data_IF_499710781565
#
_entry.id   IF_499710781565
#
_cell.length_a   1.000
_cell.length_b   1.000
_cell.length_c   1.000
_cell.angle_alpha   90.00
_cell.angle_beta   90.00
_cell.angle_gamma   90.00
#
_symmetry.space_group_name_H-M   'P 1'
#
loop_
_entity.id
_entity.type
_entity.pdbx_description
1 polymer ?
#
# COMPACT_ATOMS: atom_id res chain seq x y z
N UNK A 1 -1.67 45.26 19.81
CA UNK A 1 -3.31 45.65 19.88
C UNK A 1 -4.16 44.05 19.74
N UNK A 2 -4.64 44.00 20.79
CA UNK A 2 -5.10 42.29 21.53
C UNK A 2 -6.03 42.19 21.07
N UNK A 3 -6.49 41.06 20.20
CA UNK A 3 -8.16 40.57 20.12
C UNK A 3 -8.38 39.14 20.39
N UNK A 4 -9.34 39.45 21.48
CA UNK A 4 -9.68 38.41 22.45
C UNK A 4 -10.60 36.72 21.96
N UNK A 5 -10.15 36.09 22.11
CA UNK A 5 -11.40 34.96 21.42
C UNK A 5 -12.62 34.94 22.39
N UNK A 6 -13.36 34.60 21.80
CA UNK A 6 -14.81 34.19 22.84
C UNK A 6 -15.32 32.64 22.27
N UNK A 7 -14.99 31.78 22.56
CA UNK A 7 -15.61 30.13 22.52
C UNK A 7 -17.26 30.34 23.33
N UNK A 8 -18.09 29.67 22.50
CA UNK A 8 -19.57 29.99 22.98
C UNK A 8 -19.70 28.47 23.38
N UNK A 9 -19.20 27.88 24.46
CA UNK A 9 -19.77 26.43 25.34
C UNK A 9 -21.37 26.54 25.38
N UNK A 10 -22.33 25.77 25.19
CA UNK A 10 -23.41 25.80 25.44
C UNK A 10 -23.83 24.53 26.30
N UNK A 11 -23.95 24.40 27.72
CA UNK A 11 -24.15 23.33 28.70
C UNK A 11 -25.74 23.51 29.00
N UNK A 12 -26.37 22.51 28.40
CA UNK A 12 -27.84 22.61 28.95
C UNK A 12 -28.12 21.41 30.12
N UNK A 13 -28.88 22.14 31.19
CA UNK A 13 -28.76 21.47 32.04
C UNK A 13 -30.28 21.41 32.28
N UNK A 14 -30.82 20.58 32.52
CA UNK A 14 -32.81 20.70 33.13
C UNK A 14 -32.99 19.18 34.04
N UNK A 15 -33.34 20.15 35.21
CA UNK A 15 -34.29 19.37 36.15
C UNK A 15 -35.30 19.87 36.45
N UNK A 16 -36.36 18.97 36.75
CA UNK A 16 -37.70 19.69 36.99
C UNK A 16 -38.31 18.69 37.64
N UNK A 17 -39.32 18.14 38.69
CA UNK A 17 -39.98 17.47 39.79
C UNK A 17 -41.32 17.39 39.19
N UNK A 18 -42.16 16.16 39.53
CA UNK A 18 -43.58 16.19 38.88
C UNK A 18 -44.52 17.13 39.54
N UNK A 19 -45.71 16.96 39.79
CA UNK A 19 -47.39 16.91 40.95
C UNK A 19 -47.62 16.15 40.24
N UNK A 20 -48.66 14.92 41.43
CA UNK A 20 -49.56 14.67 41.84
C UNK A 20 -50.87 15.05 40.48
N UNK A 21 -52.35 14.16 40.54
CA UNK A 21 -52.56 13.22 41.04
C UNK A 21 -54.00 13.14 40.20
N UNK A 22 -54.50 12.39 39.75
CA UNK A 22 -56.05 11.99 39.32
C UNK A 22 -56.71 10.94 38.87
N UNK A 23 -57.38 9.97 40.85
CA UNK A 23 -57.02 8.32 40.69
C UNK A 23 -58.38 8.52 39.95
N UNK A 24 -59.09 7.80 39.06
CA UNK A 24 -60.58 7.46 38.78
C UNK A 24 -60.83 6.22 39.83
N UNK A 25 -62.39 5.83 39.98
CA UNK A 25 -62.76 4.89 41.41
C UNK A 25 -62.71 3.61 40.59
N UNK A 26 -62.77 2.67 41.70
CA UNK A 26 -62.42 1.12 41.47
C UNK A 26 -63.36 0.53 40.87
N UNK A 27 -62.90 -0.26 39.72
CA UNK A 27 -64.16 -0.97 39.35
C UNK A 27 -64.39 -1.96 39.70
N UNK A 28 -65.56 -2.78 39.98
CA UNK A 28 -65.73 -3.96 40.67
C UNK A 28 -65.95 -5.18 39.38
N UNK A 29 -64.93 -6.43 39.46
CA UNK A 29 -64.25 -7.25 38.54
C UNK A 29 -65.55 -8.61 38.68
N UNK A 30 -65.60 -8.65 37.64
CA UNK A 30 -66.49 -10.44 37.26
C UNK A 30 -66.22 -11.04 37.62
N UNK A 31 -67.02 -12.31 38.11
CA UNK A 31 -66.17 -13.83 38.51
C UNK A 31 -65.44 -14.17 37.19
N UNK A 32 -64.12 -15.27 37.56
CA UNK A 32 -63.62 -15.44 36.36
C UNK A 32 -64.40 -16.96 36.00
N UNK A 33 -64.74 -16.25 33.97
CA UNK A 33 -65.53 -17.66 33.42
C UNK A 33 -64.00 -18.33 32.86
N UNK A 34 -64.53 -20.03 33.31
CA UNK A 34 -63.68 -21.28 33.08
C UNK A 34 -63.13 -21.10 31.65
N UNK A 35 -62.25 -20.71 30.64
CA UNK A 35 -61.97 -20.68 29.43
C UNK A 35 -61.60 -22.24 29.38
N UNK A 36 -61.72 -23.25 27.91
CA UNK A 36 -61.56 -24.20 27.67
C UNK A 36 -60.37 -24.13 27.11
N UNK A 37 -59.22 -24.71 26.92
CA UNK A 37 -57.98 -25.02 27.00
C UNK A 37 -57.83 -25.14 25.54
N UNK A 38 -56.84 -24.10 24.59
CA UNK A 38 -57.31 -24.31 23.33
C UNK A 38 -55.81 -25.72 22.60
N UNK A 39 -56.07 -26.64 22.02
CA UNK A 39 -55.60 -27.41 21.23
C UNK A 39 -54.04 -27.58 21.19
N UNK A 40 -53.27 -27.85 21.17
CA UNK A 40 -51.71 -27.56 20.73
C UNK A 40 -51.66 -27.55 19.27
N UNK A 41 -51.33 -26.71 18.67
CA UNK A 41 -51.03 -26.10 16.87
C UNK A 41 -49.68 -26.47 17.00
N UNK A 42 -49.16 -27.11 15.85
CA UNK A 42 -47.21 -28.07 15.83
C UNK A 42 -46.83 -26.63 15.33
N UNK A 43 -46.13 -26.13 16.12
CA UNK A 43 -45.03 -24.90 15.66
C UNK A 43 -44.10 -24.65 14.41
N UNK A 44 -44.63 -23.64 13.73
CA UNK A 44 -43.43 -23.45 12.32
C UNK A 44 -41.71 -24.43 12.50
N UNK A 45 -41.74 -25.65 11.70
CA UNK A 45 -40.18 -25.64 11.30
C UNK A 45 -39.45 -24.64 10.99
N UNK A 46 -38.44 -24.15 12.31
CA UNK A 46 -37.46 -23.45 12.15
C UNK A 46 -36.83 -24.13 11.08
N UNK A 47 -36.67 -23.11 9.85
CA UNK A 47 -35.41 -22.87 9.00
C UNK A 47 -34.45 -22.12 9.35
N UNK A 48 -33.24 -23.37 9.02
CA UNK A 48 -31.93 -22.55 9.33
C UNK A 48 -31.88 -21.52 8.80
N UNK A 49 -31.07 -20.51 8.96
CA UNK A 49 -31.03 -19.42 7.56
C UNK A 49 -29.03 -19.92 7.99
N UNK A 50 -28.71 -20.17 6.31
CA UNK A 50 -27.46 -20.16 6.19
C UNK A 50 -26.37 -19.09 6.36
N UNK A 51 -25.86 -19.73 7.34
CA UNK A 51 -24.74 -18.53 8.17
C UNK A 51 -23.77 -17.88 6.98
N UNK A 52 -23.73 -16.76 6.51
CA UNK A 52 -23.07 -15.95 6.00
C UNK A 52 -21.04 -16.63 6.16
N UNK A 53 -20.70 -17.18 4.92
CA UNK A 53 -19.65 -17.71 4.50
C UNK A 53 -18.68 -16.65 4.73
N UNK A 54 -18.47 -16.05 5.91
CA UNK A 54 -16.88 -15.55 5.96
C UNK A 54 -15.95 -15.15 4.69
N UNK A 55 -16.14 -13.88 4.12
CA UNK A 55 -15.70 -13.71 2.96
C UNK A 55 -14.15 -13.67 3.49
N UNK A 56 -13.12 -14.40 2.81
CA UNK A 56 -11.78 -14.41 3.53
C UNK A 56 -11.25 -12.89 3.33
N UNK A 57 -11.30 -12.18 4.45
CA UNK A 57 -10.34 -10.85 4.08
C UNK A 57 -9.11 -10.64 3.40
N UNK A 58 -8.96 -9.92 2.50
CA UNK A 58 -7.87 -10.21 1.70
C UNK A 58 -6.62 -9.91 2.66
N UNK A 59 -6.08 -11.02 3.04
CA UNK A 59 -4.49 -10.57 3.72
C UNK A 59 -3.26 -10.34 2.51
N UNK A 60 -3.00 -9.07 2.55
CA UNK A 60 -1.60 -8.41 2.01
C UNK A 60 -0.24 -10.08 1.96
N UNK A 61 -0.05 -10.37 1.08
CA UNK A 61 0.58 -11.51 0.61
C UNK A 61 2.04 -11.61 0.76
N UNK A 62 2.77 -10.62 2.24
CA UNK A 62 3.87 -9.89 2.55
C UNK A 62 4.57 -11.20 2.91
N UNK A 63 4.19 -12.31 3.47
CA UNK A 63 4.99 -13.35 3.99
C UNK A 63 5.60 -14.28 2.70
N UNK A 64 6.32 -15.08 2.52
CA UNK A 64 6.43 -16.38 1.89
C UNK A 64 6.38 -17.48 2.64
N UNK A 65 6.06 -18.42 2.21
CA UNK A 65 6.03 -19.75 3.20
C UNK A 65 7.11 -20.34 3.52
N UNK A 66 8.44 -20.01 3.30
CA UNK A 66 9.81 -20.25 3.98
C UNK A 66 10.39 -18.94 3.81
N UNK A 67 11.51 -18.89 5.47
CA UNK A 67 12.46 -17.21 4.89
C UNK A 67 13.06 -17.56 4.20
N UNK A 68 13.43 -18.49 3.15
CA UNK A 68 14.66 -18.89 2.18
C UNK A 68 13.81 -17.70 1.01
N UNK A 69 12.66 -18.48 0.83
CA UNK A 69 11.68 -17.84 -0.63
C UNK A 69 11.46 -16.36 -0.48
N UNK A 70 11.51 -15.76 0.80
CA UNK A 70 11.34 -14.50 0.98
C UNK A 70 12.09 -13.66 -0.17
N UNK A 71 10.70 -12.45 -0.98
CA UNK A 71 11.06 -11.47 -1.84
C UNK A 71 10.94 -9.94 -1.02
N UNK A 72 11.80 -9.25 -1.75
CA UNK A 72 11.35 -7.79 -1.31
C UNK A 72 11.35 -6.67 -2.40
N UNK A 73 10.70 -5.57 -2.19
CA UNK A 73 10.47 -4.74 -2.90
C UNK A 73 10.74 -3.61 -2.79
N UNK A 74 11.45 -2.71 -3.53
CA UNK A 74 11.39 -1.17 -3.50
C UNK A 74 11.18 -0.31 -4.71
N UNK A 75 10.64 0.71 -4.34
CA UNK A 75 9.74 1.61 -4.76
C UNK A 75 10.99 3.13 -5.01
N UNK A 76 11.23 3.34 -6.86
CA UNK A 76 12.05 4.69 -7.05
C UNK A 76 11.15 5.13 -8.04
N UNK A 77 10.98 6.63 -7.35
CA UNK A 77 10.31 7.58 -8.93
C UNK A 77 11.49 8.39 -9.20
N UNK A 78 11.24 8.16 -10.36
CA UNK A 78 12.43 8.74 -11.78
C UNK A 78 12.00 9.69 -12.50
N UNK A 79 10.43 10.23 -12.18
CA UNK A 79 10.16 11.15 -13.47
C UNK A 79 10.47 12.72 -12.54
N UNK A 80 11.26 13.50 -13.55
CA UNK A 80 12.11 14.68 -12.97
C UNK A 80 10.66 15.64 -12.84
N UNK A 81 10.43 16.77 -12.01
CA UNK A 81 9.00 17.65 -11.91
C UNK A 81 8.23 17.09 -12.16
N UNK A 82 7.70 15.65 -12.12
CA UNK A 82 6.24 15.05 -11.61
C UNK A 82 5.69 15.23 -10.44
N UNK A 83 4.33 15.31 -10.61
CA UNK A 83 3.92 15.49 -8.92
C UNK A 83 3.79 14.37 -7.75
N UNK A 84 3.99 14.08 -6.69
CA UNK A 84 4.48 12.62 -5.90
C UNK A 84 3.34 11.51 -6.07
N UNK A 85 3.46 10.54 -5.74
CA UNK A 85 2.87 9.22 -6.21
C UNK A 85 2.88 8.55 -4.95
N UNK A 86 1.26 7.70 -4.76
CA UNK A 86 1.65 6.62 -4.24
C UNK A 86 1.46 5.39 -5.66
N UNK A 87 1.90 3.89 -4.15
CA UNK A 87 1.96 3.10 -5.09
C UNK A 87 1.59 2.00 -4.16
N UNK A 88 0.74 1.26 -5.00
CA UNK A 88 -0.02 0.09 -4.44
C UNK A 88 0.22 -1.69 -5.05
N UNK A 89 0.59 -2.20 -4.59
CA UNK A 89 0.82 -3.88 -4.79
C UNK A 89 -0.44 -4.56 -4.31
N UNK A 90 -1.35 -5.01 -5.60
CA UNK A 90 -2.79 -5.63 -5.12
C UNK A 90 -3.61 -4.58 -3.90
N UNK A 91 -3.54 -4.46 -2.68
CA UNK A 91 -4.29 -3.88 -1.61
C UNK A 91 -3.25 -3.53 -0.88
N UNK A 92 -1.77 -3.72 -0.87
CA UNK A 92 -0.71 -3.43 0.23
C UNK A 92 -0.34 -1.86 -0.31
N UNK A 93 -0.33 -1.19 0.34
CA UNK A 93 0.30 0.64 0.04
C UNK A 93 1.68 0.10 0.47
N UNK A 94 2.59 0.43 -0.78
CA UNK A 94 4.09 0.01 -0.62
C UNK A 94 4.88 1.37 -0.42
N UNK A 95 4.40 2.77 -1.26
CA UNK A 95 5.16 4.34 -0.95
C UNK A 95 3.84 5.12 -0.84
N UNK A 96 3.92 6.10 -0.02
CA UNK A 96 2.36 7.37 -0.23
C UNK A 96 3.81 8.73 0.24
N UNK A 97 3.06 9.33 -1.18
CA UNK A 97 3.48 11.00 -1.39
C UNK A 97 5.43 10.66 -1.77
N UNK A 98 5.42 9.19 -2.20
CA UNK A 98 6.80 9.10 -3.18
C UNK A 98 7.35 10.78 -3.91
N UNK A 99 8.03 11.28 -3.19
CA UNK A 99 8.52 12.74 -4.21
C UNK A 99 9.83 11.83 -5.51
N UNK A 100 10.18 12.67 -6.27
CA UNK A 100 11.23 12.53 -7.39
C UNK A 100 12.21 12.38 -6.88
N UNK A 101 13.34 11.45 -7.19
CA UNK A 101 14.30 10.99 -6.79
C UNK A 101 14.55 10.48 -5.47
N UNK A 102 13.68 10.19 -4.87
CA UNK A 102 13.46 9.16 -3.28
C UNK A 102 13.17 7.56 -3.66
N UNK A 103 13.34 6.90 -2.93
CA UNK A 103 13.70 5.62 -2.94
C UNK A 103 12.98 5.08 -1.68
N UNK A 104 12.07 3.83 -1.27
CA UNK A 104 11.79 3.23 -0.51
C UNK A 104 12.46 2.28 0.44
N UNK A 105 12.15 2.33 1.45
CA UNK A 105 13.32 0.46 2.34
C UNK A 105 12.62 -0.50 0.99
N UNK A 106 13.12 -1.72 1.73
CA UNK A 106 12.61 -2.98 1.13
C UNK A 106 11.23 -3.13 1.82
N UNK A 107 10.59 -4.01 1.21
CA UNK A 107 9.26 -4.16 1.74
C UNK A 107 9.06 -4.94 1.43
N UNK A 108 8.91 -6.54 2.66
CA UNK A 108 8.72 -7.61 2.29
C UNK A 108 7.27 -8.03 1.26
N UNK A 109 7.91 -8.96 0.33
CA UNK A 109 6.47 -9.51 -0.66
C UNK A 109 6.61 -11.11 -0.87
N UNK A 110 5.64 -11.98 -0.82
CA UNK A 110 5.51 -13.02 -1.23
C UNK A 110 5.32 -13.55 -2.32
N UNK A 111 5.49 -14.41 -2.97
CA UNK A 111 5.38 -14.77 -4.54
C UNK A 111 4.64 -14.81 -4.69
N UNK A 112 4.44 -14.76 -6.55
CA UNK A 112 2.85 -14.91 -7.11
C UNK A 112 2.93 -13.23 -8.20
N UNK A 113 1.60 -13.44 -9.37
CA UNK A 113 1.25 -12.80 -9.72
C UNK A 113 0.58 -11.40 -8.94
N UNK A 114 0.85 -9.77 -9.07
CA UNK A 114 0.49 -8.78 -8.11
C UNK A 114 -0.30 -8.01 -9.51
N UNK A 115 -1.06 -6.70 -9.24
CA UNK A 115 -1.74 -6.03 -9.75
C UNK A 115 -0.85 -4.87 -9.09
N UNK A 116 0.42 -4.23 -9.68
CA UNK A 116 0.81 -2.82 -9.41
C UNK A 116 -0.10 -1.50 -10.15
N UNK A 117 -0.51 -0.93 -8.81
CA UNK A 117 -0.65 0.57 -9.56
C UNK A 117 -0.21 1.80 -8.95
N UNK A 118 0.20 2.73 -9.39
CA UNK A 118 1.03 4.27 -9.44
C UNK A 118 -0.13 5.02 -9.50
N UNK A 119 -0.11 5.89 -7.83
CA UNK A 119 -1.24 6.63 -8.21
C UNK A 119 -1.41 7.98 -7.99
N UNK A 120 -1.82 9.04 -7.89
CA UNK A 120 -1.93 10.75 -7.50
C UNK A 120 -1.53 10.44 -6.20
N UNK A 121 -0.72 11.04 -5.76
CA UNK A 121 -0.43 11.16 -3.80
C UNK A 121 -1.92 11.25 -3.24
N UNK A 122 -2.27 10.68 -2.10
CA UNK A 122 -3.62 10.93 -1.44
C UNK A 122 -4.75 10.45 -2.09
N UNK A 123 -4.61 9.50 -3.43
CA UNK A 123 -5.28 8.75 -3.87
C UNK A 123 -5.94 7.66 -3.24
N UNK A 124 -7.08 7.47 -3.46
CA UNK A 124 -7.35 5.88 -2.63
C UNK A 124 -7.76 5.03 -3.48
N UNK A 125 -7.46 4.02 -3.38
CA UNK A 125 -7.66 2.53 -4.24
C UNK A 125 -8.92 2.48 -4.57
N UNK A 126 -9.60 2.28 -5.91
CA UNK A 126 -11.14 2.32 -5.76
C UNK A 126 -11.82 3.49 -6.14
N UNK A 127 -11.13 5.01 -5.63
CA UNK A 127 -11.70 5.75 -5.74
C UNK A 127 -11.86 6.61 -6.87
N UNK A 128 -12.06 8.18 -7.17
CA UNK A 128 -12.55 8.56 -8.21
C UNK A 128 -11.59 8.95 -9.44
N UNK A 129 -9.94 9.16 -8.71
CA UNK A 129 -9.01 9.27 -9.62
C UNK A 129 -8.22 7.79 -10.23
N UNK A 130 -8.10 8.06 -11.18
CA UNK A 130 -7.66 6.47 -12.24
C UNK A 130 -5.95 6.35 -11.64
N UNK A 131 -5.27 4.98 -11.76
CA UNK A 131 -4.22 5.07 -11.99
C UNK A 131 -3.51 5.48 -12.52
N UNK A 132 -2.38 6.10 -12.76
CA UNK A 132 -1.20 6.47 -13.90
C UNK A 132 -0.71 5.31 -14.41
N UNK A 133 -1.09 4.34 -13.66
CA UNK A 133 -0.23 2.99 -14.09
C UNK A 133 -0.70 2.16 -13.49
N UNK A 134 -1.60 1.19 -14.38
CA UNK A 134 -1.87 -0.34 -13.63
C UNK A 134 -1.14 -1.14 -14.24
N UNK A 135 -0.62 -2.37 -13.71
CA UNK A 135 -0.06 -3.75 -14.65
C UNK A 135 0.25 -4.55 -13.78
N UNK A 136 -0.27 -6.01 -14.38
CA UNK A 136 0.32 -7.41 -14.04
C UNK A 136 1.97 -7.91 -13.86
N UNK A 137 1.89 -8.00 -12.66
CA UNK A 137 3.76 -8.05 -12.23
C UNK A 137 3.54 -9.12 -11.75
N UNK A 138 4.63 -10.33 -12.42
CA UNK A 138 4.76 -11.53 -11.72
C UNK A 138 5.68 -11.62 -10.99
N UNK A 139 6.08 -11.66 -9.42
CA UNK A 139 6.81 -12.04 -8.49
C UNK A 139 7.42 -13.23 -8.38
N UNK A 140 8.82 -13.57 -8.47
CA UNK A 140 9.67 -14.86 -8.11
C UNK A 140 9.67 -14.76 -6.25
N UNK A 141 10.24 -15.71 -6.13
CA UNK A 141 11.06 -16.65 -4.51
C UNK A 141 12.36 -15.83 -4.76
N UNK A 142 12.63 -15.03 -3.12
CA UNK A 142 13.91 -14.81 -2.71
C UNK A 142 14.74 -14.22 -3.98
N UNK A 143 13.88 -13.02 -4.35
CA UNK A 143 14.29 -11.92 -4.95
C UNK A 143 14.33 -10.48 -4.41
N UNK A 144 15.27 -9.84 -4.68
CA UNK A 144 15.17 -8.22 -4.29
C UNK A 144 14.83 -7.42 -5.89
N UNK A 145 13.76 -7.13 -5.90
CA UNK A 145 12.47 -6.44 -7.05
C UNK A 145 13.02 -4.58 -6.68
N UNK A 146 13.58 -3.90 -7.74
CA UNK A 146 13.44 -2.43 -8.07
C UNK A 146 12.05 -2.04 -8.81
N UNK A 147 11.05 -1.79 -8.30
CA UNK A 147 10.57 -0.94 -9.50
C UNK A 147 10.66 0.92 -9.48
N UNK A 148 10.56 0.77 -10.57
CA UNK A 148 10.99 1.97 -11.13
C UNK A 148 9.82 2.70 -12.06
N UNK A 149 9.15 3.94 -11.87
CA UNK A 149 8.50 4.87 -12.11
C UNK A 149 9.64 5.87 -12.83
N UNK A 150 9.38 5.72 -14.17
CA UNK A 150 10.10 6.77 -15.37
C UNK A 150 9.15 7.14 -16.47
N UNK A 151 9.84 8.12 -17.35
CA UNK A 151 9.44 8.65 -18.62
C UNK A 151 8.62 10.06 -18.21
N UNK A 152 8.34 10.71 -19.21
CA UNK A 152 7.43 12.08 -19.36
C UNK A 152 5.98 11.67 -19.14
N UNK A 153 5.54 10.15 -19.79
CA UNK A 153 4.23 9.98 -19.23
C UNK A 153 4.90 8.43 -18.15
N UNK A 154 4.07 8.57 -16.83
CA UNK A 154 4.57 7.39 -15.79
C UNK A 154 4.38 6.41 -16.99
N UNK A 155 5.26 5.35 -16.78
CA UNK A 155 5.47 3.74 -16.38
C UNK A 155 6.34 3.00 -16.04
N UNK A 156 6.55 2.07 -15.49
CA UNK A 156 6.83 0.99 -14.62
C UNK A 156 7.59 -0.43 -15.80
N UNK A 157 8.64 0.08 -14.98
CA UNK A 157 9.62 -1.46 -15.58
C UNK A 157 9.73 -1.61 -14.21
N UNK A 158 10.67 -3.40 -14.30
CA UNK A 158 10.97 -3.51 -12.67
C UNK A 158 12.35 -4.55 -13.02
N UNK A 159 13.24 -4.46 -12.25
CA UNK A 159 14.31 -5.20 -12.31
C UNK A 159 14.93 -5.88 -11.25
N UNK A 160 16.05 -7.03 -11.22
CA UNK A 160 16.41 -7.71 -9.90
C UNK A 160 17.35 -8.15 -10.80
N UNK A 161 18.85 -6.90 -10.49
CA UNK A 161 20.25 -7.67 -10.44
C UNK A 161 21.03 -7.44 -9.49
N UNK A 162 20.41 -7.52 -7.74
CA UNK A 162 20.78 -7.15 -6.62
C UNK A 162 22.25 -8.61 -6.42
N UNK A 163 23.37 -7.94 -6.34
CA UNK A 163 24.42 -8.76 -5.97
C UNK A 163 24.50 -9.39 -4.55
N UNK A 164 24.42 -10.85 -3.71
CA UNK A 164 24.36 -11.03 -2.40
C UNK A 164 25.70 -11.38 -2.19
N UNK A 165 26.63 -11.28 -3.36
CA UNK A 165 27.85 -11.62 -2.48
C UNK A 165 28.65 -10.84 -1.40
N UNK A 166 28.73 -10.70 -0.48
CA UNK A 166 29.81 -9.96 0.34
C UNK A 166 30.47 -8.92 -0.33
N UNK A 167 30.77 -7.62 0.60
CA UNK A 167 31.90 -7.23 -0.76
C UNK A 167 33.43 -7.52 0.72
N UNK A 168 34.67 -7.62 -0.80
CA UNK A 168 35.59 -7.31 0.25
C UNK A 168 36.36 -6.00 1.40
N UNK A 169 36.60 -6.21 2.19
CA UNK A 169 36.90 -4.96 3.05
C UNK A 169 37.44 -4.05 2.22
N UNK A 170 37.14 -2.74 2.08
CA UNK A 170 37.02 -1.55 1.44
C UNK A 170 37.11 -1.72 0.35
N UNK A 171 36.16 -2.56 -0.03
CA UNK A 171 35.08 -2.37 -1.38
C UNK A 171 33.58 -1.30 -1.08
N UNK A 172 32.76 -1.14 -2.36
CA UNK A 172 31.93 -0.76 -2.18
C UNK A 172 30.87 -0.96 -3.69
N UNK A 173 29.70 -1.26 -3.69
CA UNK A 173 29.14 -1.80 -4.64
C UNK A 173 28.16 -0.83 -5.63
N UNK A 174 28.51 0.12 -6.91
CA UNK A 174 27.72 0.91 -7.71
C UNK A 174 26.81 0.04 -8.40
N UNK A 175 25.80 0.71 -8.39
CA UNK A 175 24.56 0.34 -9.42
C UNK A 175 24.00 0.74 -10.03
N UNK A 176 23.77 0.36 -11.72
CA UNK A 176 23.05 1.96 -12.60
C UNK A 176 21.51 1.31 -12.93
N UNK A 177 20.69 2.41 -13.11
CA UNK A 177 19.60 1.44 -13.84
C UNK A 177 19.34 2.97 -15.05
N UNK A 178 19.09 2.13 -16.21
CA UNK A 178 18.88 3.46 -16.88
C UNK A 178 16.99 4.17 -17.05
N UNK A 179 16.81 5.14 -16.34
CA UNK A 179 15.52 4.83 -16.46
C UNK A 179 14.88 6.48 -17.18
N UNK A 180 15.59 6.70 -18.50
CA UNK A 180 15.31 8.09 -19.45
C UNK A 180 14.87 7.00 -20.32
N UNK A 181 13.57 7.46 -21.22
CA UNK A 181 13.18 6.75 -22.12
C UNK A 181 13.59 7.16 -23.91
N UNK A 182 14.00 6.63 -24.92
CA UNK A 182 14.56 7.51 -25.92
C UNK A 182 16.29 8.28 -25.64
N UNK A 183 16.17 7.99 -24.65
CA UNK A 183 18.32 8.58 -24.29
C UNK A 183 18.85 7.31 -24.73
N UNK A 184 20.51 7.63 -25.61
CA UNK A 184 21.22 6.36 -26.05
C UNK A 184 21.86 5.97 -24.80
N UNK A 185 21.88 4.48 -25.02
CA UNK A 185 22.63 3.59 -23.49
C UNK A 185 23.55 4.31 -22.53
N UNK A 186 23.38 4.52 -21.39
CA UNK A 186 24.69 5.03 -20.67
C UNK A 186 25.30 4.39 -20.31
N UNK A 187 26.74 4.89 -20.12
CA UNK A 187 27.74 3.82 -19.88
C UNK A 187 28.56 4.97 -18.17
N UNK A 188 29.14 3.79 -17.43
CA UNK A 188 30.09 4.31 -16.43
C UNK A 188 31.35 4.29 -16.45
N UNK A 189 32.23 5.62 -16.09
CA UNK A 189 33.59 5.18 -16.23
C UNK A 189 34.35 5.68 -15.03
N UNK A 190 35.23 5.06 -14.74
CA UNK A 190 36.29 5.14 -13.41
C UNK A 190 37.38 4.95 -13.76
N UNK A 191 38.50 5.45 -13.14
CA UNK A 191 39.59 5.06 -12.96
C UNK A 191 40.86 4.94 -14.87
N UNK A 192 39.90 5.78 -15.60
CA UNK A 192 40.64 5.78 -16.80
C UNK A 192 39.89 4.67 -17.62
N UNK A 193 38.77 3.66 -17.48
CA UNK A 193 38.26 2.58 -17.96
C UNK A 193 36.71 2.70 -17.99
N UNK A 194 36.31 2.14 -18.63
CA UNK A 194 34.32 1.39 -18.52
C UNK A 194 34.74 0.89 -17.16
N UNK A 195 33.73 1.19 -16.10
CA UNK A 195 33.49 0.80 -14.99
C UNK A 195 32.17 -0.23 -15.41
N UNK A 196 31.02 0.50 -16.03
CA UNK A 196 29.85 -0.40 -16.64
C UNK A 196 29.74 -0.23 -17.85
N UNK A 197 29.29 -1.43 -18.22
CA UNK A 197 29.38 -1.27 -19.95
C UNK A 197 27.82 -0.43 -20.33
N UNK A 198 27.46 -0.25 -21.39
CA UNK A 198 26.25 0.65 -21.88
C UNK A 198 24.68 -0.43 -21.53
N UNK A 199 24.10 0.41 -20.86
CA UNK A 199 22.93 -0.16 -20.20
C UNK A 199 22.02 0.70 -20.98
N UNK A 200 20.73 -0.51 -21.57
CA UNK A 200 19.33 0.16 -22.72
C UNK A 200 18.60 0.68 -21.49
N UNK A 201 17.58 1.58 -21.90
CA UNK A 201 15.91 1.91 -20.97
C UNK A 201 15.59 0.62 -20.32
N UNK A 202 15.32 1.13 -19.39
CA UNK A 202 14.64 -0.07 -18.64
C UNK A 202 15.55 -1.51 -18.11
N UNK A 203 16.90 -1.03 -18.31
CA UNK A 203 18.00 -2.07 -17.44
C UNK A 203 18.52 -1.52 -16.59
N UNK A 204 19.24 -2.63 -15.74
CA UNK A 204 20.02 -2.59 -14.43
C UNK A 204 21.45 -3.09 -15.76
N UNK A 205 22.22 -2.36 -14.84
CA UNK A 205 23.61 -2.63 -15.04
C UNK A 205 24.21 -4.25 -14.07
N UNK A 206 25.13 -5.15 -14.80
CA UNK A 206 26.07 -5.68 -13.48
C UNK A 206 26.07 -4.68 -12.66
N UNK A 207 26.15 -5.00 -11.33
CA UNK A 207 26.91 -4.23 -10.35
C UNK A 207 28.39 -4.19 -10.01
N UNK A 208 28.46 -3.09 -10.39
CA UNK A 208 30.53 -2.87 -10.50
C UNK A 208 30.74 -2.59 -8.65
N UNK A 209 32.13 -3.17 -8.99
CA UNK A 209 32.45 -3.09 -6.89
C UNK A 209 33.94 -2.23 -7.58
N UNK A 210 34.19 -1.12 -6.49
CA UNK A 210 34.87 0.08 -6.33
C UNK A 210 35.47 -0.04 -5.39
N UNK A 211 36.87 0.72 -5.33
CA UNK A 211 37.19 1.07 -3.61
C UNK A 211 36.49 1.97 -2.83
N UNK A 212 36.31 1.49 -1.47
CA UNK A 212 35.44 2.53 -0.78
C UNK A 212 35.59 3.53 -0.75
N UNK A 213 35.25 4.47 -0.60
CA UNK A 213 35.95 6.17 0.08
C UNK A 213 35.67 7.19 -1.49
N UNK A 214 36.21 8.19 -1.32
CA UNK A 214 35.62 9.27 -2.61
C UNK A 214 36.23 8.85 -3.93
N UNK A 215 35.03 8.58 -4.80
CA UNK A 215 35.38 8.32 -5.87
C UNK A 215 34.19 8.87 -7.15
N UNK A 216 34.81 9.05 -8.56
CA UNK A 216 34.45 10.03 -9.34
C UNK A 216 34.41 8.93 -10.05
N UNK A 217 32.88 9.65 -11.03
CA UNK A 217 32.53 8.55 -11.50
C UNK A 217 32.01 9.54 -13.15
N UNK A 218 32.48 9.20 -14.23
CA UNK A 218 31.86 10.22 -15.76
C UNK A 218 30.98 9.29 -15.80
N UNK A 219 29.47 9.95 -16.18
CA UNK A 219 28.36 9.34 -16.70
C UNK A 219 28.26 9.80 -18.05
N UNK A 220 28.50 8.80 -19.60
CA UNK A 220 28.26 9.31 -20.30
C UNK A 220 26.88 8.44 -21.33
N UNK A 221 26.31 9.77 -22.17
CA UNK A 221 25.27 8.97 -23.03
C UNK A 221 26.11 8.72 -24.46
N UNK A 222 25.47 8.02 -25.51
CA UNK A 222 25.95 7.68 -26.71
C UNK A 222 25.90 8.94 -27.46
#
# INVERSE_FOLDING_TARGET
MLRLLFSFTLIFIMAACGNTEDTPPPTITPPPTLALSPTPTSGPTATLTEVPRATSTPNPRTSAARAEDQTYLRIVHGIPNFSPIDVYVDTLGVAFSLEFGNITQLTPIGSGEFVVRVMPAGARLGGDLPPYVEQTVNIGIGQILTFVISGAEPSLFVTSKDIRTPLQPRESRVELIHAIPDAPPVTIRAGGGDLILPVNYGEQAIPANVTSGANTFTINSG
#
